data_IF_889283394530
#
_entry.id   IF_889283394530
#
_cell.length_a   1.000
_cell.length_b   1.000
_cell.length_c   1.000
_cell.angle_alpha   90.00
_cell.angle_beta   90.00
_cell.angle_gamma   90.00
#
_symmetry.space_group_name_H-M   'P 1'
#
loop_
_entity.id
_entity.type
_entity.pdbx_description
1 polymer ?
#
# COMPACT_ATOMS: atom_id res chain seq x y z
N UNK A 1 -11.02 -15.32 49.14
CA UNK A 1 -12.10 -14.57 49.03
C UNK A 1 -12.59 -14.77 47.74
N UNK A 2 -13.03 -15.68 47.48
CA UNK A 2 -14.32 -16.40 47.13
C UNK A 2 -15.39 -15.36 47.18
N UNK A 3 -16.15 -15.89 45.84
CA UNK A 3 -17.61 -15.47 45.52
C UNK A 3 -17.48 -15.84 43.51
N UNK A 4 -17.93 -17.19 43.18
CA UNK A 4 -18.95 -17.76 42.74
C UNK A 4 -20.54 -17.09 42.61
N UNK A 5 -20.89 -16.75 40.94
CA UNK A 5 -21.62 -18.43 40.74
C UNK A 5 -22.62 -17.38 39.36
N UNK A 6 -22.20 -18.56 38.33
CA UNK A 6 -23.20 -19.44 37.53
C UNK A 6 -24.55 -18.97 37.30
N UNK A 7 -25.08 -19.22 35.76
CA UNK A 7 -26.08 -18.93 35.55
C UNK A 7 -26.26 -19.46 34.19
N UNK A 8 -26.65 -20.60 33.37
CA UNK A 8 -27.97 -21.58 33.25
C UNK A 8 -29.07 -20.93 32.87
N UNK A 9 -29.75 -20.93 31.34
CA UNK A 9 -30.57 -20.89 31.07
C UNK A 9 -30.62 -22.12 29.91
N UNK A 10 -31.85 -22.82 29.29
CA UNK A 10 -31.66 -24.02 28.63
C UNK A 10 -33.49 -23.75 28.16
N UNK A 11 -33.44 -23.87 27.04
CA UNK A 11 -35.28 -23.68 26.14
C UNK A 11 -34.89 -24.32 25.14
N UNK A 12 -35.19 -26.12 24.69
CA UNK A 12 -36.26 -26.52 24.69
C UNK A 12 -36.54 -26.69 23.07
N UNK A 13 -36.33 -28.10 22.09
CA UNK A 13 -36.97 -28.97 21.71
C UNK A 13 -38.28 -28.61 21.41
N UNK A 14 -38.87 -28.80 19.89
CA UNK A 14 -40.41 -28.76 19.86
C UNK A 14 -40.31 -29.65 18.46
N UNK A 15 -40.59 -30.92 18.42
CA UNK A 15 -40.38 -32.21 17.46
C UNK A 15 -42.21 -32.22 17.12
N UNK A 16 -42.47 -32.00 15.80
CA UNK A 16 -44.18 -32.66 15.13
C UNK A 16 -44.44 -33.44 14.34
N UNK A 17 -44.63 -34.26 14.90
CA UNK A 17 -44.95 -35.77 13.92
C UNK A 17 -46.00 -35.66 13.34
N UNK A 18 -46.20 -35.30 11.77
CA UNK A 18 -47.73 -35.97 11.48
C UNK A 18 -47.52 -36.82 10.44
N UNK A 19 -48.28 -37.62 10.22
CA UNK A 19 -48.32 -39.01 9.52
C UNK A 19 -49.48 -38.96 8.89
N UNK A 20 -49.37 -39.09 7.20
CA UNK A 20 -50.21 -39.40 6.26
C UNK A 20 -49.54 -40.08 4.97
N UNK A 21 -50.09 -41.10 4.63
CA UNK A 21 -49.26 -42.25 3.54
C UNK A 21 -49.59 -41.81 2.48
N UNK A 22 -49.09 -42.26 1.46
CA UNK A 22 -49.60 -42.11 -0.21
C UNK A 22 -47.89 -42.57 -0.69
N UNK A 23 -48.18 -43.98 -1.31
CA UNK A 23 -47.45 -44.49 -2.07
C UNK A 23 -47.72 -44.31 -4.04
N UNK A 24 -46.57 -43.75 -4.65
CA UNK A 24 -46.56 -44.36 -5.97
C UNK A 24 -45.36 -43.71 -6.50
N UNK A 25 -44.42 -45.10 -7.18
CA UNK A 25 -42.97 -44.47 -7.45
C UNK A 25 -43.43 -43.31 -8.75
N UNK A 26 -42.46 -42.41 -9.50
CA UNK A 26 -41.71 -41.93 -10.48
C UNK A 26 -40.29 -41.36 -9.96
N UNK A 27 -39.13 -41.82 -10.57
CA UNK A 27 -38.14 -41.48 -10.95
C UNK A 27 -38.19 -39.48 -10.80
N UNK A 28 -37.49 -39.33 -9.72
CA UNK A 28 -36.77 -37.79 -9.89
C UNK A 28 -35.15 -37.78 -9.53
N UNK A 29 -34.41 -37.53 -10.18
CA UNK A 29 -33.15 -37.56 -9.88
C UNK A 29 -32.76 -35.64 -9.10
N UNK A 30 -32.69 -35.87 -8.01
CA UNK A 30 -32.36 -34.60 -7.13
C UNK A 30 -31.05 -34.52 -7.53
N UNK A 31 -30.43 -33.53 -8.07
CA UNK A 31 -29.17 -32.95 -8.01
C UNK A 31 -29.82 -32.18 -7.08
N UNK A 32 -29.40 -31.91 -6.02
CA UNK A 32 -28.77 -30.69 -4.97
C UNK A 32 -27.76 -30.58 -5.72
N UNK A 33 -28.02 -28.89 -6.00
CA UNK A 33 -27.05 -28.12 -6.17
C UNK A 33 -26.72 -27.78 -5.21
N UNK A 34 -25.57 -28.28 -4.68
CA UNK A 34 -24.62 -27.36 -3.94
C UNK A 34 -24.41 -26.29 -4.94
N UNK A 35 -24.12 -25.00 -4.53
CA UNK A 35 -23.54 -23.97 -5.27
C UNK A 35 -22.37 -23.25 -5.32
N UNK A 36 -21.57 -23.92 -3.98
CA UNK A 36 -20.49 -23.49 -4.21
C UNK A 36 -19.61 -24.49 -5.02
N UNK A 37 -18.39 -23.83 -5.54
CA UNK A 37 -17.79 -24.15 -6.75
C UNK A 37 -16.84 -24.93 -5.98
N UNK A 38 -16.93 -26.39 -6.33
CA UNK A 38 -15.59 -27.82 -5.53
C UNK A 38 -14.40 -26.51 -6.27
N UNK A 39 -13.69 -26.80 -5.22
CA UNK A 39 -12.47 -26.08 -5.53
C UNK A 39 -11.76 -27.09 -6.45
N UNK A 40 -10.66 -27.12 -7.34
CA UNK A 40 -10.32 -28.17 -8.53
C UNK A 40 -9.43 -28.56 -7.80
N UNK A 41 -9.65 -30.02 -8.47
CA UNK A 41 -8.08 -30.69 -7.80
C UNK A 41 -7.23 -30.19 -7.60
N UNK A 42 -5.91 -31.03 -7.51
CA UNK A 42 -4.68 -30.78 -7.78
C UNK A 42 -4.36 -31.84 -9.49
N UNK A 43 -4.32 -30.40 -10.04
CA UNK A 43 -3.80 -30.67 -11.66
C UNK A 43 -5.25 -30.14 -12.54
N UNK A 44 -6.43 -30.21 -11.98
CA UNK A 44 -7.17 -29.23 -12.53
C UNK A 44 -7.18 -27.98 -12.66
N UNK A 45 -6.92 -27.07 -14.22
CA UNK A 45 -6.90 -25.63 -14.42
C UNK A 45 -7.88 -24.87 -13.63
N UNK A 46 -7.17 -23.80 -13.25
CA UNK A 46 -8.36 -23.35 -12.10
C UNK A 46 -8.82 -22.30 -13.49
N UNK A 47 -10.65 -22.00 -12.98
CA UNK A 47 -11.17 -21.01 -13.22
C UNK A 47 -10.74 -20.46 -13.11
N UNK A 48 -10.68 -19.42 -14.80
CA UNK A 48 -10.29 -17.96 -14.69
C UNK A 48 -11.94 -17.17 -14.29
N UNK A 49 -11.69 -16.06 -12.74
CA UNK A 49 -12.62 -15.34 -12.72
C UNK A 49 -12.57 -13.85 -13.70
N UNK A 50 -14.35 -13.88 -14.27
CA UNK A 50 -14.23 -12.56 -15.01
C UNK A 50 -13.69 -11.33 -14.76
N UNK A 51 -13.23 -10.11 -15.28
CA UNK A 51 -12.26 -9.47 -14.93
C UNK A 51 -13.04 -8.53 -13.89
N UNK A 52 -14.50 -8.16 -14.19
CA UNK A 52 -15.34 -7.33 -14.03
C UNK A 52 -16.19 -8.01 -12.46
N UNK A 53 -15.85 -9.36 -12.40
CA UNK A 53 -16.68 -10.03 -11.08
C UNK A 53 -15.78 -10.43 -9.95
N UNK A 54 -13.91 -9.04 -9.67
CA UNK A 54 -13.21 -9.55 -8.97
C UNK A 54 -13.15 -8.53 -8.62
N UNK A 55 -13.67 -7.29 -7.18
CA UNK A 55 -13.46 -6.19 -6.40
C UNK A 55 -12.28 -6.22 -5.62
N UNK A 56 -11.77 -7.35 -5.61
CA UNK A 56 -10.09 -7.29 -5.13
C UNK A 56 -9.35 -6.19 -5.49
N UNK A 57 -8.70 -5.34 -4.84
CA UNK A 57 -8.05 -4.04 -4.92
C UNK A 57 -6.43 -4.80 -4.56
N UNK A 58 -5.55 -4.52 -5.56
CA UNK A 58 -4.02 -3.75 -5.01
C UNK A 58 -4.04 -3.21 -3.63
N UNK A 59 -3.27 -3.00 -3.17
CA UNK A 59 -3.94 -2.05 -2.06
C UNK A 59 -2.43 -1.81 -1.08
N UNK A 60 -1.30 -2.43 -1.41
CA UNK A 60 -0.42 -1.90 -0.45
C UNK A 60 0.77 -2.84 -1.25
N UNK A 61 2.40 -2.13 -1.47
CA UNK A 61 3.26 -2.82 -2.47
C UNK A 61 4.55 -2.07 -1.72
N UNK A 62 5.57 -3.02 -1.47
CA UNK A 62 7.35 -2.64 -1.46
C UNK A 62 8.10 -3.71 -2.30
N UNK A 63 8.89 -2.56 -3.02
CA UNK A 63 9.54 -3.08 -4.30
C UNK A 63 11.11 -3.59 -3.77
N UNK A 64 11.35 -2.79 -2.51
CA UNK A 64 12.69 -3.05 -1.48
C UNK A 64 12.67 -3.31 -0.70
N UNK A 65 12.07 -4.40 -0.16
CA UNK A 65 12.37 -4.94 1.54
C UNK A 65 13.75 -5.92 1.91
N UNK A 66 14.32 -4.60 2.64
CA UNK A 66 15.65 -5.20 3.41
C UNK A 66 15.19 -5.54 5.05
N UNK A 67 13.92 -5.00 6.01
CA UNK A 67 14.27 -5.04 7.50
C UNK A 67 12.86 -5.07 7.72
N UNK A 68 11.87 -5.04 7.48
CA UNK A 68 10.70 -5.01 7.36
C UNK A 68 10.07 -6.25 7.82
N UNK A 69 9.50 -7.04 6.61
CA UNK A 69 8.62 -8.25 6.65
C UNK A 69 9.52 -9.28 6.05
N UNK A 70 10.19 -9.99 6.96
CA UNK A 70 10.56 -11.89 6.50
C UNK A 70 9.78 -12.96 6.02
N UNK A 71 9.72 -13.57 4.85
CA UNK A 71 9.75 -14.22 4.72
C UNK A 71 9.56 -15.80 6.23
N UNK A 72 9.03 -16.96 5.84
CA UNK A 72 9.02 -17.82 6.60
C UNK A 72 10.55 -18.61 7.38
N UNK A 73 11.27 -17.80 5.94
CA UNK A 73 12.65 -18.32 6.60
C UNK A 73 13.46 -17.35 6.79
N UNK A 74 13.21 -16.08 7.19
CA UNK A 74 14.20 -14.90 7.49
C UNK A 74 14.95 -14.04 6.13
N UNK A 75 14.05 -14.51 4.95
CA UNK A 75 14.57 -13.70 4.26
C UNK A 75 13.81 -12.47 3.48
N UNK A 76 14.15 -11.83 3.21
CA UNK A 76 13.56 -10.34 2.90
C UNK A 76 12.99 -10.23 1.84
N UNK A 77 12.08 -10.31 1.19
CA UNK A 77 11.63 -10.39 -0.07
C UNK A 77 10.60 -9.17 -0.71
N UNK A 78 10.67 -8.59 -1.68
CA UNK A 78 9.20 -7.58 -2.26
C UNK A 78 8.55 -8.37 -1.89
N UNK A 79 7.47 -7.25 -2.15
CA UNK A 79 5.75 -8.23 -1.58
C UNK A 79 4.64 -6.96 -2.05
N UNK A 80 3.53 -8.04 -2.56
CA UNK A 80 2.36 -7.02 -2.42
C UNK A 80 1.08 -7.39 -2.20
N UNK A 81 0.20 -6.87 -1.51
CA UNK A 81 -0.72 -6.81 -0.72
C UNK A 81 -2.20 -6.92 -1.53
N UNK A 82 -3.10 -7.30 -1.34
CA UNK A 82 -4.52 -7.48 -2.21
C UNK A 82 -5.34 -7.23 -0.86
N UNK A 83 -6.59 -6.40 -1.19
CA UNK A 83 -7.95 -6.30 -0.03
C UNK A 83 -9.01 -6.60 -0.49
N UNK A 84 -9.93 -6.85 0.08
CA UNK A 84 -11.16 -7.12 -0.02
C UNK A 84 -12.40 -6.05 0.53
N UNK A 85 -12.19 -5.21 -0.14
CA UNK A 85 -13.09 -3.72 -0.09
C UNK A 85 -14.71 -4.38 0.43
N UNK A 86 -15.39 -5.07 -0.16
CA UNK A 86 -16.22 -5.64 -0.36
C UNK A 86 -17.04 -6.68 0.49
N UNK A 87 -18.45 -6.46 0.64
CA UNK A 87 -19.21 -7.11 1.92
C UNK A 87 -19.33 -8.31 2.19
N UNK A 88 -18.86 -9.43 1.06
CA UNK A 88 -18.42 -10.77 0.84
C UNK A 88 -17.46 -11.20 0.37
N UNK A 89 -17.13 -12.72 1.09
CA UNK A 89 -15.79 -13.60 0.25
C UNK A 89 -15.62 -13.35 -1.15
N UNK A 90 -14.21 -13.20 -1.40
CA UNK A 90 -13.79 -13.55 -3.07
C UNK A 90 -12.44 -14.16 -2.93
N UNK A 91 -12.73 -15.24 -3.98
CA UNK A 91 -11.64 -15.92 -4.46
C UNK A 91 -10.70 -15.51 -5.54
N UNK A 92 -9.61 -15.30 -5.07
CA UNK A 92 -8.34 -15.00 -6.17
C UNK A 92 -8.27 -15.71 -6.93
N UNK A 93 -8.03 -17.59 -6.49
CA UNK A 93 -8.25 -18.54 -7.03
C UNK A 93 -8.21 -18.15 -9.01
N UNK A 94 -7.48 -18.66 -9.61
CA UNK A 94 -7.48 -18.55 -11.01
C UNK A 94 -7.28 -17.04 -11.61
N UNK A 95 -7.11 -15.97 -10.59
CA UNK A 95 -7.36 -14.83 -11.37
C UNK A 95 -5.54 -14.43 -11.89
N UNK A 96 -5.55 -13.58 -12.26
CA UNK A 96 -3.59 -12.93 -13.07
C UNK A 96 -3.53 -11.57 -11.93
N UNK A 97 -2.48 -11.79 -11.64
CA UNK A 97 -1.35 -10.57 -11.22
C UNK A 97 -0.59 -10.50 -12.49
N UNK A 98 -0.31 -8.56 -12.60
CA UNK A 98 0.89 -8.61 -13.53
C UNK A 98 1.75 -7.41 -13.30
N UNK A 99 2.55 -7.31 -13.56
CA UNK A 99 3.08 -5.71 -13.00
C UNK A 99 3.28 -4.91 -14.91
N UNK A 100 2.79 -5.33 -15.75
CA UNK A 100 2.91 -5.43 -16.97
C UNK A 100 1.65 -5.11 -18.08
N UNK A 101 1.09 -3.88 -18.38
CA UNK A 101 -0.31 -3.81 -19.49
C UNK A 101 0.45 -4.46 -20.57
N UNK A 102 1.44 -4.52 -21.42
CA UNK A 102 1.49 -5.14 -22.54
C UNK A 102 1.59 -6.88 -22.21
N UNK A 103 1.66 -7.09 -20.56
CA UNK A 103 1.32 -8.82 -21.04
C UNK A 103 0.77 -9.03 -19.05
N UNK A 104 -0.54 -8.88 -19.39
CA UNK A 104 -1.25 -8.51 -18.36
C UNK A 104 -1.78 -10.03 -17.75
N UNK A 105 -0.85 -11.15 -18.08
CA UNK A 105 -1.25 -12.01 -17.47
C UNK A 105 -0.58 -13.23 -17.29
N UNK A 106 0.82 -12.55 -16.19
CA UNK A 106 1.99 -13.14 -16.18
C UNK A 106 2.05 -14.15 -15.13
N UNK A 107 1.33 -14.02 -13.70
CA UNK A 107 1.45 -14.60 -12.45
C UNK A 107 -0.15 -15.17 -12.70
N UNK A 108 -0.54 -16.34 -12.21
CA UNK A 108 -2.15 -16.79 -11.88
C UNK A 108 -1.93 -17.07 -10.36
N UNK A 109 -2.90 -17.37 -9.43
CA UNK A 109 -3.57 -17.41 -8.65
C UNK A 109 -3.69 -18.42 -8.47
N UNK A 110 -3.36 -19.46 -7.93
CA UNK A 110 -3.23 -21.18 -7.51
C UNK A 110 -4.74 -21.38 -7.18
N UNK A 111 -5.52 -22.01 -7.21
CA UNK A 111 -7.03 -22.38 -6.95
C UNK A 111 -6.81 -23.40 -5.83
N UNK A 112 -5.57 -23.50 -5.26
CA UNK A 112 -5.68 -24.91 -4.24
C UNK A 112 -5.25 -24.21 -2.99
N UNK A 113 -5.51 -23.14 -2.86
CA UNK A 113 -4.97 -22.18 -1.46
C UNK A 113 -6.19 -21.85 -0.52
N UNK A 114 -6.71 -21.97 -0.01
CA UNK A 114 -7.84 -21.29 1.08
C UNK A 114 -7.46 -20.25 1.26
N UNK A 115 -6.05 -19.76 1.23
CA UNK A 115 -5.80 -18.57 1.54
C UNK A 115 -5.70 -17.17 0.10
N UNK A 116 -6.40 -17.72 -1.03
CA UNK A 116 -7.35 -17.12 -1.64
C UNK A 116 -7.70 -16.35 -1.54
N UNK A 117 -8.92 -17.04 -1.00
CA UNK A 117 -10.46 -16.21 -0.73
C UNK A 117 -10.20 -15.76 0.73
N UNK A 118 -10.88 -14.28 0.72
CA UNK A 118 -10.42 -12.62 1.29
C UNK A 118 -11.70 -12.93 1.88
N UNK A 119 -11.61 -12.85 2.94
CA UNK A 119 -13.51 -12.37 3.55
C UNK A 119 -13.78 -10.86 3.16
N UNK A 120 -14.59 -10.37 4.03
CA UNK A 120 -14.80 -9.01 3.98
C UNK A 120 -13.82 -8.49 4.68
N UNK A 121 -13.17 -6.84 4.21
CA UNK A 121 -11.78 -6.41 4.91
C UNK A 121 -10.39 -6.81 5.07
N UNK A 122 -10.62 -8.41 4.88
CA UNK A 122 -9.16 -9.10 4.84
C UNK A 122 -8.62 -8.35 3.73
N UNK A 123 -7.15 -8.98 4.50
CA UNK A 123 -5.66 -8.49 3.57
C UNK A 123 -4.60 -9.92 3.24
N UNK A 124 -4.68 -9.77 1.90
CA UNK A 124 -3.40 -10.88 1.52
C UNK A 124 -2.26 -10.84 1.03
N UNK A 125 -1.24 -10.65 1.69
CA UNK A 125 0.50 -10.55 1.04
C UNK A 125 0.89 -11.69 0.84
N UNK A 126 1.39 -11.27 -0.16
CA UNK A 126 2.01 -12.10 -1.46
C UNK A 126 3.69 -11.70 -1.34
N UNK A 127 5.01 -12.39 -1.37
CA UNK A 127 6.24 -12.19 -1.63
C UNK A 127 6.63 -12.55 -3.11
N UNK A 128 7.27 -11.64 -3.82
CA UNK A 128 8.02 -11.94 -4.79
C UNK A 128 9.18 -12.71 -4.69
N UNK A 129 9.26 -13.62 -6.08
CA UNK A 129 11.00 -14.39 -5.91
C UNK A 129 10.54 -15.81 -5.89
N UNK A 130 9.32 -16.18 -5.90
CA UNK A 130 8.98 -17.88 -6.28
C UNK A 130 9.72 -18.35 -7.14
N UNK A 131 9.42 -19.57 -6.88
CA UNK A 131 10.63 -20.85 -7.84
C UNK A 131 9.59 -21.20 -9.17
N UNK A 132 8.39 -20.36 -8.98
CA UNK A 132 6.99 -21.41 -10.17
C UNK A 132 6.58 -22.29 -9.63
N UNK A 133 6.64 -22.91 -8.33
CA UNK A 133 5.92 -24.16 -7.74
C UNK A 133 4.82 -23.30 -7.28
N UNK A 134 3.54 -24.00 -7.60
CA UNK A 134 2.27 -23.79 -7.53
C UNK A 134 2.09 -24.04 -5.95
N UNK A 135 3.09 -25.37 -5.50
CA UNK A 135 3.00 -25.29 -3.98
C UNK A 135 3.26 -24.49 -2.66
N UNK A 136 3.59 -23.14 -3.56
CA UNK A 136 3.85 -21.83 -2.33
C UNK A 136 3.16 -20.48 -2.98
N UNK A 137 2.82 -20.06 -2.54
CA UNK A 137 2.09 -18.86 -2.47
C UNK A 137 3.00 -17.47 -2.89
N UNK A 138 4.01 -17.66 -3.72
CA UNK A 138 5.22 -16.92 -4.13
C UNK A 138 4.72 -16.57 -5.79
N UNK A 139 5.20 -15.72 -6.16
CA UNK A 139 4.73 -14.60 -7.18
C UNK A 139 6.25 -15.18 -7.91
N UNK A 140 6.45 -15.81 -8.71
CA UNK A 140 7.68 -16.27 -9.47
C UNK A 140 8.29 -15.26 -10.34
N UNK A 141 8.12 -14.19 -10.22
CA UNK A 141 8.40 -12.79 -11.13
C UNK A 141 9.24 -11.62 -10.02
N UNK A 142 9.67 -11.34 -10.02
CA UNK A 142 10.76 -10.05 -9.61
C UNK A 142 10.02 -8.38 -10.01
N UNK A 143 9.86 -7.39 -9.05
CA UNK A 143 9.42 -6.27 -9.61
C UNK A 143 10.83 -5.72 -9.85
N UNK A 144 10.37 -4.37 -11.02
CA UNK A 144 11.62 -3.32 -11.18
C UNK A 144 11.80 -2.63 -9.96
N UNK A 145 12.73 -2.17 -9.42
CA UNK A 145 13.50 -1.39 -8.24
C UNK A 145 13.10 0.30 -8.62
N UNK A 146 12.78 0.73 -9.69
CA UNK A 146 12.79 1.90 -10.01
C UNK A 146 11.93 2.18 -10.99
N UNK A 147 11.57 3.92 -11.34
CA UNK A 147 10.71 4.09 -12.67
C UNK A 147 9.56 3.51 -12.37
N UNK A 148 8.27 4.16 -13.02
CA UNK A 148 7.07 4.11 -13.10
C UNK A 148 6.61 2.64 -13.51
N UNK A 149 5.88 2.62 -12.14
CA UNK A 149 5.18 0.85 -12.30
C UNK A 149 3.53 1.16 -12.26
N UNK A 150 3.22 0.05 -13.37
CA UNK A 150 1.66 -0.25 -13.37
C UNK A 150 1.16 -1.54 -13.07
N UNK A 151 0.57 -1.89 -12.14
CA UNK A 151 0.22 -3.28 -11.66
C UNK A 151 -1.16 -3.51 -11.81
N UNK A 152 -1.70 -4.68 -12.17
CA UNK A 152 -3.03 -5.16 -12.95
C UNK A 152 -3.32 -5.97 -11.98
N UNK A 153 -4.68 -6.53 -11.66
CA UNK A 153 -5.04 -7.48 -11.05
C UNK A 153 -6.21 -8.09 -11.93
N UNK A 154 -6.41 -8.88 -12.64
CA UNK A 154 -7.24 -9.88 -13.82
C UNK A 154 -7.98 -8.91 -14.74
N UNK A 155 -6.88 -8.79 -15.03
CA UNK A 155 -7.48 -7.83 -16.35
C UNK A 155 -8.30 -6.30 -16.40
N UNK A 156 -8.49 -6.18 -14.89
CA UNK A 156 -9.20 -5.34 -14.78
C UNK A 156 -8.43 -3.73 -15.35
N UNK A 157 -9.71 -2.69 -15.30
CA UNK A 157 -9.26 -1.19 -15.46
C UNK A 157 -8.39 -0.55 -14.38
N UNK A 158 -8.30 -1.22 -12.75
CA UNK A 158 -8.11 -0.91 -11.63
C UNK A 158 -6.35 -1.13 -12.23
N UNK A 159 -5.66 -0.04 -12.27
CA UNK A 159 -4.54 -0.21 -12.11
C UNK A 159 -4.07 0.44 -10.24
N UNK A 160 -2.73 -0.23 -9.95
CA UNK A 160 -2.10 0.28 -9.13
C UNK A 160 -0.96 0.97 -9.57
N UNK A 161 -0.78 2.15 -9.62
CA UNK A 161 0.16 3.08 -10.33
C UNK A 161 1.42 3.91 -9.30
N UNK A 162 2.32 3.69 -9.15
CA UNK A 162 3.38 4.55 -8.05
C UNK A 162 4.63 4.43 -9.02
N UNK A 163 5.78 5.85 -8.53
CA UNK A 163 7.34 5.66 -9.08
C UNK A 163 8.19 4.85 -8.15
N UNK A 164 8.54 3.61 -8.54
CA UNK A 164 9.42 3.53 -7.73
C UNK A 164 10.56 3.90 -7.22
N UNK A 165 10.92 5.14 -7.96
CA UNK A 165 11.90 6.17 -7.21
C UNK A 165 11.52 6.93 -6.44
N UNK A 166 10.50 7.01 -5.75
CA UNK A 166 9.80 7.58 -4.93
C UNK A 166 9.69 7.15 -3.75
N UNK A 167 10.67 5.46 -3.46
CA UNK A 167 10.13 4.93 -2.56
C UNK A 167 11.60 4.46 -1.69
N UNK A 168 12.02 5.10 -0.55
CA UNK A 168 13.44 4.32 -0.06
C UNK A 168 12.98 2.78 0.27
N UNK A 169 14.54 2.13 0.20
CA UNK A 169 14.11 0.83 0.90
C UNK A 169 13.48 1.01 2.42
N UNK A 170 13.12 -0.48 2.43
CA UNK A 170 11.19 -0.38 3.69
C UNK A 170 10.10 0.58 3.54
N UNK A 171 10.25 1.31 2.72
CA UNK A 171 9.19 1.86 2.47
C UNK A 171 7.67 1.14 1.52
N UNK A 172 6.57 2.03 1.93
CA UNK A 172 5.59 1.14 0.56
C UNK A 172 4.70 2.04 -0.06
N UNK A 173 4.42 1.37 -1.03
CA UNK A 173 3.22 2.49 -1.67
C UNK A 173 1.98 1.97 -1.37
N UNK A 174 0.83 2.51 -1.16
CA UNK A 174 -0.34 1.83 -1.28
C UNK A 174 -1.70 3.16 -1.28
N UNK A 175 -3.48 2.44 -0.91
CA UNK A 175 -4.05 2.49 -1.20
C UNK A 175 -4.67 3.65 0.10
N UNK A 176 -4.27 4.92 0.13
CA UNK A 176 -5.45 5.53 1.57
C UNK A 176 -6.77 6.73 1.40
N UNK A 177 -7.62 5.99 1.85
CA UNK A 177 -8.08 4.45 2.84
C UNK A 177 -7.71 3.56 1.87
N UNK A 178 -7.83 2.17 2.65
CA UNK A 178 -7.57 0.69 2.12
C UNK A 178 -8.69 0.84 1.10
N UNK A 179 -8.03 0.44 -0.87
CA UNK A 179 -9.00 -0.14 -1.39
C UNK A 179 -9.71 1.45 -2.00
N UNK A 180 -9.04 2.51 -2.30
CA UNK A 180 -9.16 3.73 -2.00
C UNK A 180 -8.88 3.64 -4.14
N UNK A 181 -8.94 4.78 -4.94
CA UNK A 181 -8.71 4.65 -6.14
C UNK A 181 -7.04 5.46 -6.37
N UNK A 182 -6.44 5.73 -5.13
CA UNK A 182 -5.38 6.69 -4.82
C UNK A 182 -4.34 5.89 -4.62
N UNK A 183 -2.85 5.99 -5.01
CA UNK A 183 -1.97 5.24 -3.99
C UNK A 183 -1.09 6.49 -4.11
N UNK A 184 -0.70 6.27 -2.96
CA UNK A 184 0.40 7.31 -2.52
C UNK A 184 1.87 6.28 -1.35
N UNK A 185 2.92 7.21 -1.05
CA UNK A 185 3.90 7.43 -0.32
C UNK A 185 2.99 6.55 1.20
N UNK A 186 3.33 5.75 1.57
CA UNK A 186 2.69 5.51 3.15
C UNK A 186 3.88 5.75 4.07
N UNK A 187 3.34 6.12 5.39
CA UNK A 187 4.22 6.83 6.24
C UNK A 187 4.84 5.41 7.19
N UNK A 188 4.56 4.21 6.84
CA UNK A 188 4.50 2.89 7.25
C UNK A 188 4.18 1.67 6.63
N UNK A 189 5.26 1.02 6.14
CA UNK A 189 4.45 -0.31 5.83
C UNK A 189 3.51 -1.18 6.82
N UNK A 190 2.15 -1.60 6.54
CA UNK A 190 0.87 -2.12 7.01
C UNK A 190 0.96 -3.36 6.78
N UNK A 191 1.66 -4.36 6.64
CA UNK A 191 1.38 -6.05 5.52
C UNK A 191 0.49 -6.38 6.75
N UNK A 192 -0.75 -6.87 5.90
CA UNK A 192 -1.96 -7.66 6.59
C UNK A 192 -2.22 -6.79 7.38
N UNK A 193 -2.91 -5.74 7.46
CA UNK A 193 -3.35 -4.57 8.14
C UNK A 193 -4.02 -3.47 7.48
N UNK A 194 -4.91 -2.68 8.01
CA UNK A 194 -4.84 -1.38 7.39
C UNK A 194 -3.61 -0.14 7.22
N UNK A 195 -4.04 0.26 5.50
CA UNK A 195 -2.72 1.07 5.38
C UNK A 195 -2.81 2.05 6.24
N UNK A 196 -1.29 2.85 6.82
CA UNK A 196 -0.97 3.75 7.17
C UNK A 196 -1.03 4.94 6.37
N UNK A 197 -1.36 6.13 7.18
CA UNK A 197 -1.23 7.44 6.43
C UNK A 197 -0.59 7.91 5.88
N UNK A 198 -0.73 8.34 4.65
CA UNK A 198 0.87 8.70 3.47
C UNK A 198 1.62 9.47 4.13
N UNK A 199 2.60 9.46 3.69
CA UNK A 199 3.63 10.50 4.13
C UNK A 199 3.01 11.96 3.92
N UNK A 200 3.24 12.94 4.72
CA UNK A 200 2.53 14.14 5.09
C UNK A 200 3.67 15.00 3.97
N UNK A 201 2.78 16.22 3.28
CA UNK A 201 4.14 16.62 2.89
C UNK A 201 5.31 17.13 4.13
N UNK A 202 6.24 17.32 3.09
CA UNK A 202 7.21 17.25 4.35
C UNK A 202 7.34 18.66 4.68
N UNK A 203 7.55 18.40 6.53
CA UNK A 203 7.69 19.77 7.59
C UNK A 203 8.97 19.98 6.59
N UNK A 204 9.05 21.45 7.49
CA UNK A 204 10.59 22.06 7.34
C UNK A 204 10.72 23.51 7.92
N UNK A 205 11.61 23.63 8.15
CA UNK A 205 12.18 25.41 8.66
C UNK A 205 12.27 25.94 6.97
N UNK A 206 12.28 27.14 6.75
CA UNK A 206 12.85 27.88 5.84
C UNK A 206 14.21 28.19 5.97
N UNK A 207 14.99 27.78 5.40
CA UNK A 207 16.67 28.48 5.79
C UNK A 207 17.18 27.46 6.74
N UNK A 208 16.74 26.31 7.30
CA UNK A 208 17.38 25.51 7.78
C UNK A 208 17.71 23.96 6.87
N UNK A 209 19.13 24.41 6.68
CA UNK A 209 19.70 23.46 5.59
C UNK A 209 20.63 22.13 6.25
N UNK A 210 21.04 21.97 7.52
CA UNK A 210 21.41 21.10 8.22
C UNK A 210 20.70 20.12 8.90
N UNK A 211 19.50 20.41 8.57
CA UNK A 211 18.36 19.83 9.46
C UNK A 211 18.18 19.81 11.06
N UNK A 212 18.90 20.78 11.91
CA UNK A 212 19.04 20.76 13.22
C UNK A 212 17.97 21.81 13.68
N UNK A 213 17.09 22.16 13.34
CA UNK A 213 15.55 22.80 12.89
C UNK A 213 15.98 24.81 13.31
N UNK A 214 17.32 24.94 14.02
CA UNK A 214 17.68 26.92 13.46
C UNK A 214 18.03 26.60 12.28
N UNK A 215 18.22 28.10 12.18
CA UNK A 215 18.59 28.73 11.26
C UNK A 215 19.56 29.85 11.49
N UNK A 216 20.85 29.08 10.92
CA UNK A 216 22.38 30.12 11.44
C UNK A 216 23.44 30.12 10.65
N UNK A 217 24.42 30.59 11.06
CA UNK A 217 25.97 30.26 9.62
C UNK A 217 25.77 29.26 9.15
N UNK A 218 25.66 27.86 9.85
CA UNK A 218 25.92 26.48 9.54
C UNK A 218 25.01 26.40 8.28
N UNK A 219 23.64 27.27 7.86
CA UNK A 219 23.09 26.38 6.78
C UNK A 219 23.60 28.07 5.45
N UNK A 220 24.01 29.34 6.12
CA UNK A 220 24.26 29.90 5.54
C UNK A 220 25.71 29.23 4.76
N UNK A 221 26.66 29.16 5.12
CA UNK A 221 27.02 27.97 4.66
C UNK A 221 27.20 27.31 3.98
N UNK A 222 25.79 26.08 4.43
CA UNK A 222 25.86 25.57 3.05
C UNK A 222 25.18 25.74 2.37
N UNK A 223 24.22 26.64 2.37
CA UNK A 223 23.66 27.37 0.70
C UNK A 223 24.77 28.18 -0.38
N UNK A 224 25.48 28.70 0.77
CA UNK A 224 26.71 29.73 0.01
C UNK A 224 27.69 28.52 -0.92
N UNK A 225 27.96 27.09 -0.24
CA UNK A 225 28.31 26.09 -0.48
C UNK A 225 27.75 25.46 -1.84
N UNK A 226 26.42 25.32 -2.01
CA UNK A 226 25.94 24.68 -2.80
C UNK A 226 25.80 25.69 -3.91
N UNK A 227 25.84 27.09 -4.31
CA UNK A 227 26.32 28.43 -5.11
C UNK A 227 27.42 28.02 -5.41
N UNK A 228 28.36 27.75 -4.86
CA UNK A 228 30.14 27.53 -5.25
C UNK A 228 30.23 26.03 -5.77
N UNK A 229 28.87 24.89 -5.87
CA UNK A 229 29.42 23.65 -6.51
C UNK A 229 29.00 22.88 -5.67
N UNK A 230 29.15 22.72 -4.29
CA UNK A 230 29.43 21.73 -3.16
C UNK A 230 27.78 20.99 -3.40
N UNK A 231 27.57 19.84 -3.26
CA UNK A 231 26.38 18.90 -3.46
C UNK A 231 25.77 19.36 -2.25
N UNK A 232 24.18 19.63 -2.07
CA UNK A 232 23.16 19.74 -0.96
C UNK A 232 22.67 18.63 -1.13
N UNK A 233 22.22 17.78 0.07
CA UNK A 233 21.16 16.85 -0.08
C UNK A 233 19.78 17.26 0.70
N UNK A 234 18.80 17.64 0.37
CA UNK A 234 17.42 17.82 0.74
C UNK A 234 16.47 17.07 0.82
N UNK A 235 15.83 16.79 1.41
CA UNK A 235 14.26 16.11 1.19
C UNK A 235 13.06 16.68 0.82
N UNK A 236 13.71 18.80 1.14
CA UNK A 236 12.95 19.29 0.78
C UNK A 236 13.65 20.85 -0.09
N UNK A 237 12.98 21.31 -0.97
CA UNK A 237 13.89 21.89 -2.18
C UNK A 237 13.67 23.42 -1.99
N UNK A 238 12.45 23.73 -0.89
CA UNK A 238 11.81 24.81 -0.20
C UNK A 238 12.85 25.19 1.03
N UNK A 239 13.77 24.35 1.94
CA UNK A 239 14.55 25.08 2.18
C UNK A 239 15.89 25.87 1.32
N UNK A 240 15.93 26.19 0.57
CA UNK A 240 17.13 26.48 -0.23
C UNK A 240 16.19 27.87 -0.68
N UNK A 241 15.02 27.92 -0.85
CA UNK A 241 14.60 29.17 -1.52
C UNK A 241 14.06 30.08 0.15
N UNK A 242 15.00 30.45 0.63
CA UNK A 242 14.90 31.64 1.80
C UNK A 242 14.11 32.66 1.66
N UNK A 243 14.03 33.47 0.64
CA UNK A 243 13.29 34.32 -0.14
C UNK A 243 12.28 34.17 -0.27
N UNK A 244 11.52 32.74 -0.35
CA UNK A 244 10.18 32.58 -0.71
C UNK A 244 10.22 33.34 -2.14
N UNK A 245 10.70 33.07 -3.03
CA UNK A 245 10.36 33.58 -4.76
C UNK A 245 9.81 32.78 -5.45
N UNK A 246 9.59 31.28 -5.28
CA UNK A 246 9.59 30.47 -6.15
C UNK A 246 10.30 30.19 -7.08
N UNK A 247 12.25 30.55 -6.78
CA UNK A 247 13.20 30.52 -7.26
C UNK A 247 14.57 30.34 -6.67
N UNK A 248 15.30 29.05 -6.52
CA UNK A 248 16.82 29.19 -5.58
C UNK A 248 17.53 29.39 -6.24
N UNK A 249 18.01 30.84 -5.92
CA UNK A 249 19.04 31.90 -6.77
C UNK A 249 19.94 31.95 -5.53
N UNK A 250 20.87 32.97 -6.25
CA UNK A 250 22.21 33.49 -5.10
C UNK A 250 21.64 34.97 -4.30
N UNK A 251 20.18 35.68 -4.99
CA UNK A 251 19.29 35.83 -3.78
C UNK A 251 18.79 35.21 -2.51
N UNK A 252 18.84 34.30 -2.46
CA UNK A 252 18.36 33.54 -1.16
C UNK A 252 19.57 33.38 -0.16
N UNK A 253 20.94 33.25 -0.59
CA UNK A 253 21.50 33.38 0.19
C UNK A 253 22.13 35.41 0.67
N UNK A 254 21.73 35.85 -0.37
CA UNK A 254 21.70 37.43 0.18
C UNK A 254 20.53 37.68 1.14
N UNK A 255 19.32 36.98 0.99
CA UNK A 255 18.34 37.24 1.91
C UNK A 255 18.59 36.36 3.55
N UNK A 256 19.11 35.54 3.32
CA UNK A 256 20.14 35.26 4.55
C UNK A 256 20.42 35.62 5.39
N UNK A 257 21.49 35.87 4.83
CA UNK A 257 22.37 37.05 5.21
C UNK A 257 21.71 38.38 6.09
N UNK A 258 20.56 38.97 5.30
CA UNK A 258 19.70 39.85 6.19
C UNK A 258 18.83 39.29 7.01
N UNK A 259 18.78 37.90 6.97
CA UNK A 259 17.65 37.50 7.55
C UNK A 259 18.50 37.57 9.34
N UNK A 260 19.82 36.67 9.10
CA UNK A 260 20.28 36.16 10.00
C UNK A 260 21.22 37.72 10.99
N UNK A 261 21.35 38.81 10.54
CA UNK A 261 21.62 40.05 10.58
C UNK A 261 20.33 41.19 11.38
N UNK A 262 19.00 40.25 11.31
CA UNK A 262 17.50 40.86 11.71
C UNK A 262 17.74 41.97 10.97
N UNK A 263 17.30 41.93 9.89
CA UNK A 263 17.38 42.95 8.95
C UNK A 263 15.73 42.78 7.90
N UNK A 264 16.10 41.46 7.92
CA UNK A 264 14.61 40.67 7.43
C UNK A 264 14.04 39.67 8.49
N UNK A 265 13.28 39.20 7.98
CA UNK A 265 12.06 38.17 8.43
C UNK A 265 11.52 37.00 7.35
N UNK A 266 12.27 35.59 7.48
CA UNK A 266 12.06 34.70 6.78
C UNK A 266 11.18 34.19 6.91
N UNK A 267 10.41 34.13 5.48
CA UNK A 267 8.98 33.40 5.35
C UNK A 267 8.53 32.33 5.91
N UNK A 268 7.31 32.12 6.47
CA UNK A 268 6.70 30.63 6.70
C UNK A 268 6.80 29.23 5.62
N UNK A 269 7.16 28.44 6.16
CA UNK A 269 7.17 28.51 7.61
C UNK A 269 8.57 28.67 8.13
N UNK A 270 8.58 29.30 9.04
CA UNK A 270 10.04 29.86 10.65
C UNK A 270 9.19 30.54 11.53
N UNK A 271 9.49 30.24 12.92
CA UNK A 271 10.85 29.22 13.37
C UNK A 271 10.31 28.23 13.61
N UNK A 272 9.44 27.43 13.20
CA UNK A 272 8.87 26.09 13.72
C UNK A 272 8.75 25.50 12.36
N UNK A 273 8.79 23.79 12.24
CA UNK A 273 8.42 23.14 11.21
C UNK A 273 6.82 23.65 10.68
N UNK A 274 6.94 23.59 9.79
CA UNK A 274 5.24 23.85 8.90
C UNK A 274 5.31 23.76 7.53
N UNK A 275 4.22 23.48 6.68
CA UNK A 275 4.22 23.09 5.71
C UNK A 275 4.10 24.47 4.73
N UNK A 276 4.90 24.55 3.59
CA UNK A 276 4.87 25.66 2.49
C UNK A 276 3.68 26.04 2.42
N UNK A 277 3.25 27.59 2.84
CA UNK A 277 2.04 27.92 2.62
C UNK A 277 2.07 28.80 1.34
N UNK A 278 2.79 28.79 0.34
CA UNK A 278 2.99 28.89 -0.43
C UNK A 278 3.43 28.29 -1.76
N UNK A 279 2.15 27.72 -2.46
CA UNK A 279 2.46 26.98 -3.80
C UNK A 279 3.21 27.56 -4.81
N UNK A 280 4.44 26.92 -5.60
CA UNK A 280 5.56 26.77 -6.40
C UNK A 280 5.22 25.86 -7.42
N UNK A 281 6.64 25.80 -7.80
CA UNK A 281 7.16 24.08 -8.69
C UNK A 281 8.82 23.76 -8.15
N UNK A 282 8.63 24.25 -6.97
CA UNK A 282 10.01 23.09 -6.02
C UNK A 282 9.18 22.28 -4.85
N UNK A 283 9.87 21.29 -5.00
CA UNK A 283 9.17 20.34 -4.03
C UNK A 283 9.07 20.68 -2.20
N UNK A 284 8.18 19.77 -2.17
CA UNK A 284 7.61 19.75 -0.62
C UNK A 284 6.28 20.69 -0.51
N UNK A 285 5.57 21.28 -1.48
CA UNK A 285 4.69 22.07 -1.19
C UNK A 285 3.77 21.47 -0.20
N UNK A 286 2.70 22.62 0.34
CA UNK A 286 1.68 22.36 1.23
C UNK A 286 0.26 22.14 0.57
N UNK A 287 -0.66 21.73 0.61
CA UNK A 287 -1.60 21.81 0.13
C UNK A 287 -2.62 22.85 0.07
#
# INVERSE_FOLDING_TARGET
>A
MNLTSQNIFAVMLSMALLILAGCSDSSSNSVTGDTDPKQPGPGDPCPQPPAAGLSIRINEAMVDNVTTLPDTNGNFFPWVEFYNPGPEAMDLGGAYFSDSLADNQKWVFPCQFQETILQPGEFLVLFFGGDGNPDDLHIDFMPELTGDQIWVLNQSSDFFSFNADDLASDQSAGRFPDGDSVVEVLSAPTPGNPNADPVGPALFVRGDLDFDLDVDEDDLNLLSGHFAGSPISTECADRLDVNDSGTITVSDVSFLVQALAGNLTIPEPFPAEGLDPTPDNIDCEGP
#
